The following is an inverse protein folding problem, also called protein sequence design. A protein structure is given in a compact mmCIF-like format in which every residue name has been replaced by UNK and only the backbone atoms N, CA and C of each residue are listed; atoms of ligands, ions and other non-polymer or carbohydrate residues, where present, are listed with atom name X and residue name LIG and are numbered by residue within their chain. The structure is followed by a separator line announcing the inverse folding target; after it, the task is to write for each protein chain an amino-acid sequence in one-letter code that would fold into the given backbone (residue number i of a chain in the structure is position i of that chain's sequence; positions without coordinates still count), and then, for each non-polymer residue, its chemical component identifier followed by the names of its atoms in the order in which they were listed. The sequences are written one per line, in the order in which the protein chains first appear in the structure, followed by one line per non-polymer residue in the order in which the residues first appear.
data_IF_462647421065
#
_entry.id   IF_462647421065
#
_cell.length_a   1.000
_cell.length_b   1.000
_cell.length_c   1.000
_cell.angle_alpha   90.00
_cell.angle_beta   90.00
_cell.angle_gamma   90.00
#
_symmetry.space_group_name_H-M   'P 1'
#
loop_
_entity.id
_entity.type
_entity.pdbx_description
1 polymer ?
#
# COMPACT_ATOMS: atom_id res chain seq x y z
N UNK A 1 -4.75 -0.37 20.53
CA UNK A 1 -4.73 1.12 19.62
C UNK A 1 -4.66 2.74 20.56
N UNK A 2 -5.29 2.69 21.93
CA UNK A 2 -5.27 3.66 23.14
C UNK A 2 -4.00 4.51 22.38
N UNK A 3 -2.65 3.60 23.10
CA UNK A 3 -1.41 4.38 23.46
C UNK A 3 -0.61 4.38 22.03
N UNK A 4 -1.21 3.86 20.83
CA UNK A 4 -0.51 4.41 19.42
C UNK A 4 -1.11 5.15 18.96
N UNK A 5 -2.48 5.52 19.44
CA UNK A 5 -3.34 6.86 18.71
C UNK A 5 -2.53 7.95 20.20
N UNK A 6 -2.65 7.76 21.11
CA UNK A 6 -2.33 8.90 22.29
C UNK A 6 -0.71 9.23 21.70
N UNK A 7 0.53 8.32 20.98
CA UNK A 7 1.75 8.43 21.08
C UNK A 7 1.90 9.25 19.43
N UNK A 8 0.75 8.79 18.16
CA UNK A 8 0.81 9.67 17.41
C UNK A 8 0.52 11.46 17.67
N UNK A 9 -0.85 11.63 18.61
CA UNK A 9 -1.21 12.80 18.71
C UNK A 9 -0.45 13.91 19.51
N UNK A 10 0.58 12.80 20.47
CA UNK A 10 1.88 13.46 21.11
C UNK A 10 2.82 14.19 20.36
N UNK A 11 3.22 12.98 18.98
CA UNK A 11 4.10 13.25 17.93
C UNK A 11 3.95 14.44 16.93
N UNK A 12 2.25 14.60 16.96
CA UNK A 12 1.92 15.50 15.32
C UNK A 12 2.13 16.83 15.09
N UNK A 13 2.39 17.90 16.73
CA UNK A 13 2.74 19.20 16.55
C UNK A 13 4.37 19.31 16.63
N UNK A 14 5.04 18.13 16.40
CA UNK A 14 7.13 18.00 16.09
C UNK A 14 7.05 19.41 14.78
N UNK A 15 8.29 19.89 15.23
CA UNK A 15 8.96 20.59 13.94
C UNK A 15 9.53 19.29 12.97
N UNK A 16 9.56 19.90 11.82
CA UNK A 16 9.99 19.20 10.77
C UNK A 16 11.52 18.43 11.03
N UNK A 17 12.02 19.46 11.29
CA UNK A 17 13.23 18.77 12.10
C UNK A 17 13.29 17.34 12.78
N UNK A 18 12.70 18.06 13.97
CA UNK A 18 12.21 16.73 15.24
C UNK A 18 11.18 15.44 14.47
N UNK A 19 10.78 15.98 13.67
CA UNK A 19 10.13 14.82 13.15
C UNK A 19 10.81 13.74 11.86
N UNK A 20 12.25 14.44 11.35
CA UNK A 20 12.93 14.16 10.27
C UNK A 20 14.07 13.12 11.15
N UNK A 21 14.35 13.47 12.62
CA UNK A 21 15.53 12.93 13.65
C UNK A 21 14.46 11.88 13.94
N UNK A 22 13.38 12.26 14.44
CA UNK A 22 12.26 11.13 14.91
C UNK A 22 12.51 9.72 13.41
N UNK A 23 12.07 10.08 12.50
CA UNK A 23 11.70 9.42 11.48
C UNK A 23 13.47 8.88 11.05
N UNK A 24 14.33 8.78 11.00
CA UNK A 24 15.69 8.59 10.83
C UNK A 24 15.94 7.05 12.23
N UNK A 25 15.99 7.66 13.22
CA UNK A 25 15.91 6.67 14.14
C UNK A 25 15.37 5.73 14.07
N UNK A 26 13.82 5.58 14.22
CA UNK A 26 13.18 4.52 13.71
C UNK A 26 13.23 3.75 13.00
N UNK A 27 13.86 4.36 11.05
CA UNK A 27 14.21 3.69 9.71
C UNK A 27 15.77 2.55 10.32
N UNK A 28 16.49 3.58 11.17
CA UNK A 28 17.47 2.74 11.92
C UNK A 28 17.41 1.75 12.81
N UNK A 29 16.47 1.83 13.87
CA UNK A 29 16.00 0.72 14.48
C UNK A 29 15.35 -0.50 13.59
N UNK A 30 14.50 -0.23 12.59
CA UNK A 30 13.74 -1.19 12.37
C UNK A 30 15.22 -2.14 10.98
N UNK A 31 15.71 -1.24 10.63
CA UNK A 31 17.09 -1.60 9.67
C UNK A 31 17.96 -2.58 10.39
N UNK A 32 18.23 -2.79 11.71
CA UNK A 32 18.83 -3.30 12.79
C UNK A 32 18.47 -4.40 12.77
N UNK A 33 17.30 -4.15 13.14
CA UNK A 33 16.04 -5.60 13.52
C UNK A 33 15.51 -6.30 12.28
N UNK A 34 15.86 -5.95 11.15
CA UNK A 34 15.63 -6.62 9.11
C UNK A 34 17.22 -6.91 9.24
N UNK A 35 17.97 -6.85 9.27
CA UNK A 35 19.44 -7.49 9.41
C UNK A 35 19.72 -8.26 10.53
N UNK A 36 18.70 -8.66 11.28
CA UNK A 36 18.58 -10.22 11.97
C UNK A 36 17.99 -11.19 11.47
N UNK A 37 17.17 -10.81 10.13
CA UNK A 37 16.48 -12.19 9.54
C UNK A 37 16.88 -12.92 8.59
N UNK A 38 17.16 -14.37 8.55
CA UNK A 38 17.92 -15.10 7.93
C UNK A 38 17.60 -15.71 6.69
N UNK A 39 17.86 -15.96 5.45
CA UNK A 39 16.84 -16.60 4.82
C UNK A 39 15.84 -17.37 4.68
N UNK A 40 15.86 -18.48 5.99
CA UNK A 40 15.28 -19.33 6.50
C UNK A 40 13.77 -18.94 7.76
N UNK A 41 13.67 -17.78 7.93
CA UNK A 41 13.43 -17.35 9.13
C UNK A 41 12.09 -16.20 8.54
N UNK A 42 12.04 -16.18 7.52
CA UNK A 42 10.48 -15.60 7.17
C UNK A 42 8.98 -16.06 7.04
N UNK A 43 9.16 -17.57 7.56
CA UNK A 43 8.25 -18.27 7.48
C UNK A 43 7.49 -18.29 9.68
N UNK A 44 8.89 -17.39 10.07
CA UNK A 44 8.69 -17.30 11.71
C UNK A 44 7.48 -16.66 12.27
N UNK A 45 6.43 -17.00 12.72
CA UNK A 45 5.06 -16.04 13.58
C UNK A 45 5.43 -14.45 13.59
N UNK A 46 4.67 -13.58 14.21
CA UNK A 46 4.51 -12.85 14.37
C UNK A 46 3.31 -12.15 15.04
N UNK A 47 3.35 -11.53 15.88
CA UNK A 47 2.24 -10.80 16.71
C UNK A 47 1.40 -9.75 15.48
N UNK A 48 1.81 -9.36 14.76
CA UNK A 48 1.24 -8.62 13.52
C UNK A 48 0.33 -9.03 13.01
N UNK A 49 -1.10 -9.03 13.55
CA UNK A 49 -1.96 -9.79 12.46
C UNK A 49 -2.24 -11.52 12.53
N UNK A 50 -1.24 -11.69 13.64
CA UNK A 50 -0.96 -13.38 13.38
C UNK A 50 -0.04 -13.84 12.32
N UNK A 51 0.54 -12.84 12.02
CA UNK A 51 1.05 -13.55 10.77
C UNK A 51 2.34 -14.36 10.48
N UNK A 52 3.20 -13.70 9.55
CA UNK A 52 5.07 -14.11 9.79
C UNK A 52 5.39 -12.99 9.54
N UNK A 53 7.04 -13.18 9.55
CA UNK A 53 8.30 -11.99 8.80
C UNK A 53 7.50 -12.02 7.89
N UNK A 54 7.30 -12.52 7.15
CA UNK A 54 7.57 -12.42 5.70
C UNK A 54 6.03 -11.21 5.35
N UNK A 55 4.90 -11.80 5.91
CA UNK A 55 3.48 -10.54 6.29
C UNK A 55 4.42 -9.01 6.79
N UNK A 56 4.80 -9.08 7.56
CA UNK A 56 5.32 -8.04 8.38
C UNK A 56 6.38 -7.71 7.38
N UNK A 57 7.39 -7.82 6.61
CA UNK A 57 7.83 -6.88 5.60
C UNK A 57 7.01 -6.53 4.31
N UNK A 58 6.02 -7.54 4.13
CA UNK A 58 5.63 -6.44 3.20
C UNK A 58 4.21 -5.80 3.65
N UNK A 59 4.09 -5.62 5.14
CA UNK A 59 3.07 -4.63 5.54
C UNK A 59 4.02 -3.12 5.38
N UNK A 60 5.41 -3.80 5.79
CA UNK A 60 6.52 -2.54 5.91
C UNK A 60 6.65 -1.76 4.54
N UNK A 61 7.06 -2.47 3.20
CA UNK A 61 6.83 -2.82 2.29
C UNK A 61 5.67 -1.34 1.85
N UNK A 62 4.79 -1.73 2.02
CA UNK A 62 3.65 -0.72 1.92
C UNK A 62 3.34 0.24 1.88
N UNK A 63 3.91 0.57 3.61
CA UNK A 63 3.75 1.36 4.74
C UNK A 63 4.83 2.76 4.10
N UNK A 64 6.04 2.39 3.83
CA UNK A 64 6.89 3.03 3.25
C UNK A 64 6.81 3.50 1.91
N UNK A 65 6.68 2.82 0.94
CA UNK A 65 6.10 3.39 -0.37
C UNK A 65 4.53 4.41 -0.62
N UNK A 66 4.29 3.77 0.22
CA UNK A 66 2.53 4.36 0.33
C UNK A 66 3.22 6.22 0.71
N UNK A 67 3.40 5.90 2.16
CA UNK A 67 3.61 7.21 3.15
C UNK A 67 4.76 7.67 2.71
N UNK A 68 5.90 7.43 2.03
CA UNK A 68 6.49 8.40 1.25
C UNK A 68 6.18 9.45 0.30
N UNK A 69 5.05 8.62 -0.94
CA UNK A 69 4.22 9.51 -1.78
C UNK A 69 3.22 10.38 -0.65
N UNK A 70 2.50 9.87 0.55
CA UNK A 70 1.88 10.94 0.99
C UNK A 70 2.46 11.86 1.72
N UNK A 71 3.64 11.73 2.43
CA UNK A 71 4.59 13.05 2.51
C UNK A 71 4.84 13.37 1.55
N UNK A 72 4.89 13.77 0.44
CA UNK A 72 5.28 14.44 -0.95
C UNK A 72 6.77 14.53 -0.38
N UNK A 73 7.52 12.92 -0.38
CA UNK A 73 8.67 13.12 -0.83
C UNK A 73 9.11 12.37 -1.93
N UNK A 74 9.80 12.97 -2.54
CA UNK A 74 10.24 11.97 -3.67
C UNK A 74 9.60 11.87 -4.42
N UNK A 75 9.12 11.00 -5.81
CA UNK A 75 8.36 10.63 -6.68
C UNK A 75 7.06 10.57 -6.21
N UNK A 76 6.10 11.06 -6.92
CA UNK A 76 4.43 9.81 -6.89
C UNK A 76 4.71 8.71 -7.04
N UNK A 77 2.97 7.86 -7.05
CA UNK A 77 2.41 6.81 -7.64
C UNK A 77 3.21 6.47 -8.86
N UNK A 78 3.52 7.47 -9.93
CA UNK A 78 4.05 6.96 -11.03
C UNK A 78 5.62 6.64 -10.68
N UNK A 79 6.37 6.78 -10.34
CA UNK A 79 7.55 6.02 -9.46
C UNK A 79 7.24 5.04 -8.71
N UNK A 80 6.76 4.32 -8.67
CA UNK A 80 6.20 3.42 -7.97
C UNK A 80 6.91 2.00 -9.02
N UNK A 81 7.57 0.95 -8.09
CA UNK A 81 7.86 -0.35 -9.12
C UNK A 81 6.41 -0.93 -9.18
N UNK A 82 7.26 -2.22 -10.42
CA UNK A 82 5.73 -3.18 -11.20
C UNK A 82 5.49 -3.87 -9.63
N UNK A 83 6.15 -4.10 -8.98
CA UNK A 83 6.26 -5.51 -7.93
C UNK A 83 5.33 -5.14 -6.65
N UNK A 84 5.83 -4.03 -6.61
CA UNK A 84 5.03 -3.19 -5.45
C UNK A 84 3.24 -2.76 -6.33
N UNK A 85 3.25 -2.22 -7.71
CA UNK A 85 1.76 -2.14 -7.96
C UNK A 85 0.78 -3.52 -7.96
N UNK A 86 1.89 -4.79 -8.15
CA UNK A 86 1.16 -5.95 -8.76
C UNK A 86 0.67 -6.39 -7.07
N UNK A 87 1.49 -5.99 -6.03
CA UNK A 87 1.22 -6.70 -4.86
C UNK A 87 0.11 -6.01 -4.72
N UNK A 88 -0.13 -4.71 -4.33
CA UNK A 88 -1.19 -3.76 -3.82
C UNK A 88 -2.76 -3.97 -4.98
N UNK A 89 -2.43 -4.55 -6.12
CA UNK A 89 -3.75 -5.02 -6.62
C UNK A 89 -4.06 -6.08 -6.11
N UNK A 90 -2.90 -6.99 -5.72
CA UNK A 90 -3.52 -8.16 -5.19
C UNK A 90 -3.98 -8.22 -3.68
N UNK A 91 -3.38 -6.89 -3.36
CA UNK A 91 -3.66 -7.20 -1.42
C UNK A 91 -4.73 -6.12 -1.63
N UNK A 92 -5.13 -5.04 -1.63
CA UNK A 92 -6.17 -4.28 -2.06
C UNK A 92 -7.44 -4.82 -2.52
N UNK A 93 -7.43 -5.81 -3.28
CA UNK A 93 -8.88 -6.74 -3.66
C UNK A 93 -9.57 -6.62 -3.15
N UNK A 94 -9.61 -6.78 -1.26
CA UNK A 94 -10.69 -6.90 -0.56
C UNK A 94 -11.31 -6.16 -0.18
N UNK A 95 -10.88 -4.70 -1.14
CA UNK A 95 -12.00 -3.34 -0.99
C UNK A 95 -12.75 -3.63 -1.90
N UNK A 96 -12.64 -4.37 -3.11
CA UNK A 96 -13.85 -4.61 -3.99
C UNK A 96 -15.15 -4.11 -3.26
N UNK A 97 -16.29 -3.60 -3.44
CA UNK A 97 -17.53 -3.53 -2.82
C UNK A 97 -18.35 -4.95 -3.06
N UNK A 98 -19.26 -4.91 -2.07
CA UNK A 98 -19.98 -6.17 -2.51
C UNK A 98 -20.79 -6.10 -3.36
N UNK A 99 -20.71 -7.03 -4.22
CA UNK A 99 -21.86 -7.28 -5.71
C UNK A 99 -20.99 -6.62 -6.25
N UNK A 100 -19.46 -6.36 -7.03
CA UNK A 100 -19.23 -5.70 -7.92
C UNK A 100 -18.32 -6.86 -8.20
N UNK A 101 -18.26 -7.33 -9.76
CA UNK A 101 -17.42 -8.04 -10.54
C UNK A 101 -16.13 -6.71 -10.66
N UNK A 102 -15.31 -6.59 -10.72
CA UNK A 102 -13.96 -5.32 -11.12
C UNK A 102 -13.38 -6.15 -11.94
N UNK A 103 -12.83 -5.37 -12.93
CA UNK A 103 -12.20 -5.85 -14.07
C UNK A 103 -10.64 -5.06 -14.51
N UNK A 104 -9.70 -4.72 -13.95
CA UNK A 104 -8.58 -3.99 -14.40
C UNK A 104 -8.03 -4.34 -15.47
N UNK A 105 -7.65 -3.34 -16.16
CA UNK A 105 -5.97 -3.60 -17.24
C UNK A 105 -5.23 -2.29 -17.28
N UNK A 106 -4.25 -2.87 -17.32
CA UNK A 106 -2.93 -2.19 -17.41
C UNK A 106 -2.68 -1.93 -18.68
N UNK A 107 -2.60 -1.23 -18.97
CA UNK A 107 -2.75 -0.61 -20.48
C UNK A 107 -1.30 -0.54 -21.01
N UNK A 108 -0.65 -0.06 -19.96
CA UNK A 108 1.17 -0.26 -20.40
C UNK A 108 1.84 -1.61 -20.94
N UNK A 109 0.92 -2.37 -19.71
CA UNK A 109 1.61 -3.73 -19.81
C UNK A 109 1.21 -4.71 -20.23
N UNK A 110 -0.19 -4.59 -20.63
CA UNK A 110 -1.52 -5.51 -21.08
C UNK A 110 -1.95 -6.82 -19.64
N UNK A 111 -1.75 -6.76 -18.74
CA UNK A 111 -2.18 -7.22 -17.27
C UNK A 111 -2.94 -6.97 -17.35
N UNK A 112 -4.31 -8.38 -17.37
CA UNK A 112 -5.43 -8.25 -16.72
C UNK A 112 -5.77 -8.66 -15.44
N UNK A 113 -6.33 -8.02 -14.29
CA UNK A 113 -6.82 -9.31 -13.09
C UNK A 113 -8.75 -8.95 -12.92
N UNK A 114 -9.06 -10.03 -12.11
CA UNK A 114 -10.68 -9.77 -12.16
C UNK A 114 -10.68 -10.28 -10.42
N UNK A 115 -11.68 -9.59 -10.05
CA UNK A 115 -11.71 -9.22 -8.37
C UNK A 115 -13.14 -8.90 -8.75
N UNK A 116 -13.95 -9.76 -6.85
CA UNK A 116 -14.87 -9.64 -6.66
C UNK A 116 -16.21 -10.44 -7.45
N UNK A 117 -17.20 -9.84 -7.68
CA UNK A 117 -18.56 -10.71 -8.41
C UNK A 117 -19.61 -9.78 -7.71
N UNK A 118 -20.07 -9.51 -9.32
CA UNK A 118 -21.62 -9.29 -9.44
C UNK A 118 -22.09 -8.10 -10.31
N UNK A 119 -22.23 -7.19 -10.75
CA UNK A 119 -22.05 -6.22 -11.89
C UNK A 119 -20.85 -5.88 -11.97
N UNK A 120 -20.74 -6.03 -13.67
CA UNK A 120 -19.15 -6.15 -14.11
C UNK A 120 -18.71 -4.58 -14.32
N UNK A 121 -17.62 -4.31 -13.58
CA UNK A 121 -17.29 -2.91 -14.15
C UNK A 121 -15.49 -2.95 -14.50
N UNK A 122 -15.67 -2.56 -15.87
CA UNK A 122 -14.26 -2.52 -16.45
C UNK A 122 -13.52 -1.16 -16.03
N UNK A 123 -12.30 -1.09 -15.33
CA UNK A 123 -10.95 -0.06 -15.39
C UNK A 123 -9.74 -0.18 -16.11
N UNK A 124 -9.60 0.88 -16.66
CA UNK A 124 -8.17 0.79 -17.78
C UNK A 124 -7.27 1.85 -17.22
N UNK A 125 -6.28 2.01 -17.16
CA UNK A 125 -5.27 2.64 -16.91
C UNK A 125 -3.79 1.99 -16.79
N UNK A 126 -2.55 3.06 -16.41
CA UNK A 126 -1.11 2.46 -16.34
C UNK A 126 -1.34 1.84 -14.85
N UNK A 127 -0.70 0.74 -14.72
CA UNK A 127 -0.02 -0.16 -14.09
C UNK A 127 -0.26 0.45 -12.37
N UNK A 128 0.34 1.68 -12.53
CA UNK A 128 0.86 2.51 -11.50
C UNK A 128 -0.73 3.44 -11.04
N UNK A 129 -1.29 3.84 -11.79
CA UNK A 129 -2.41 4.44 -11.93
C UNK A 129 -3.62 3.86 -10.92
N UNK A 130 -3.82 2.44 -11.56
CA UNK A 130 -4.58 1.66 -10.83
C UNK A 130 -4.46 0.80 -9.66
N UNK A 131 -2.77 0.81 -9.33
CA UNK A 131 -2.57 0.35 -8.05
C UNK A 131 -2.78 1.53 -7.28
N UNK A 132 -2.76 2.88 -7.61
CA UNK A 132 -2.83 4.30 -6.42
C UNK A 132 -4.34 4.39 -6.13
N UNK A 133 -5.15 4.14 -7.42
CA UNK A 133 -6.69 4.33 -7.09
C UNK A 133 -6.98 3.28 -5.89
N UNK A 134 -6.44 2.10 -6.25
CA UNK A 134 -7.29 0.39 -5.09
C UNK A 134 -6.05 1.25 -4.11
N UNK A 135 -5.18 1.99 -3.80
CA UNK A 135 -4.71 2.31 -2.71
C UNK A 135 -5.74 3.76 -2.09
N UNK A 136 -6.93 3.61 -2.69
CA UNK A 136 -7.43 5.27 -2.60
C UNK A 136 -6.81 6.65 -2.40
N UNK A 137 -5.25 6.35 -3.41
CA UNK A 137 -4.75 7.81 -3.90
C UNK A 137 -5.34 8.53 -4.86
N UNK A 138 -4.74 9.81 -5.43
CA UNK A 138 -5.31 10.28 -6.60
C UNK A 138 -4.10 9.37 -7.70
N UNK A 139 -4.81 8.54 -8.84
CA UNK A 139 -3.84 8.35 -10.36
C UNK A 139 -3.34 9.66 -10.47
N UNK A 140 -2.27 9.70 -11.38
CA UNK A 140 -1.48 10.81 -11.77
C UNK A 140 -1.63 10.74 -13.20
N UNK A 141 -2.42 9.55 -13.59
CA UNK A 141 -2.93 9.66 -14.99
C UNK A 141 -4.25 9.28 -15.42
N UNK A 142 -5.41 9.47 -16.20
CA UNK A 142 -6.39 8.73 -15.90
C UNK A 142 -7.53 7.09 -15.99
N UNK A 143 -8.12 7.38 -15.41
CA UNK A 143 -8.70 6.07 -14.83
C UNK A 143 -9.57 5.86 -16.41
N UNK A 144 -9.90 4.67 -17.39
CA UNK A 144 -10.51 5.02 -18.14
C UNK A 144 -11.73 3.46 -17.37
N UNK A 145 -13.26 3.51 -18.37
CA UNK A 145 -13.40 2.38 -17.96
C UNK A 145 -15.11 3.40 -17.70
N UNK A 146 -15.90 2.30 -16.67
CA UNK A 146 -17.36 2.65 -16.51
C UNK A 146 -17.16 3.69 -15.63
N UNK A 147 -18.09 4.05 -15.06
CA UNK A 147 -18.04 4.96 -13.08
C UNK A 147 -17.37 3.89 -12.34
N UNK A 148 -16.32 4.54 -11.15
CA UNK A 148 -15.53 3.94 -11.12
C UNK A 148 -16.47 3.49 -9.47
N UNK A 149 -16.21 2.44 -8.91
CA UNK A 149 -16.87 2.19 -7.72
C UNK A 149 -16.01 2.70 -6.43
N UNK A 150 -17.11 3.44 -5.62
CA UNK A 150 -16.44 3.33 -3.73
C UNK A 150 -15.93 2.22 -3.73
N UNK A 151 -14.32 2.67 -3.02
CA UNK A 151 -13.94 1.44 -2.34
C UNK A 151 -13.71 1.03 -1.24
N UNK A 152 -13.98 -0.02 -0.94
CA UNK A 152 -14.28 0.06 0.98
C UNK A 152 -13.33 0.11 1.60
N UNK A 153 -13.14 -0.37 2.80
CA UNK A 153 -11.73 0.20 3.71
C UNK A 153 -10.76 -0.62 3.64
N UNK A 154 -9.82 -0.06 4.43
CA UNK A 154 -7.95 -0.96 4.27
C UNK A 154 -8.32 -2.11 4.91
N UNK A 155 -7.79 -3.62 4.48
CA UNK A 155 -7.49 -4.40 5.48
C UNK A 155 -6.76 -4.22 6.38
#
# INVERSE_FOLDING_TARGET
RAARDAAIEAGYGRGAGQLAAALGAALDEAEASWAAVGPDDWGRPVAYRDGTLHTAGLAWWRELEIHTVDALLGAGPSGWPPDLCTHLLGFLSVRVPGGTGLTLTAVDTGQTWTYGRGGQVAVEGRLTDLAAWLAGRAPEGPLGGGPLPELGGWP
#
